data_IF_634247698913
#
_entry.id   IF_634247698913
#
_cell.length_a   1.000
_cell.length_b   1.000
_cell.length_c   1.000
_cell.angle_alpha   90.00
_cell.angle_beta   90.00
_cell.angle_gamma   90.00
#
_symmetry.space_group_name_H-M   'P 1'
#
loop_
_entity.id
_entity.type
_entity.pdbx_description
1 polymer ?
#
# COMPACT_ATOMS: atom_id res chain seq x y z
N UNK A 1 30.79 17.05 16.78
CA UNK A 1 31.46 16.57 16.11
C UNK A 1 30.32 16.41 14.98
N UNK A 2 30.78 17.18 13.86
CA UNK A 2 30.09 17.21 12.76
C UNK A 2 29.25 15.96 12.09
N UNK A 3 28.15 15.88 11.95
CA UNK A 3 27.68 14.52 11.24
C UNK A 3 27.64 14.97 10.08
N UNK A 4 28.93 14.54 9.61
CA UNK A 4 29.23 14.52 7.97
C UNK A 4 28.43 13.70 6.95
N UNK A 5 27.19 12.46 7.94
CA UNK A 5 26.26 12.16 6.75
C UNK A 5 24.75 12.30 7.20
N UNK A 6 24.05 12.54 6.51
CA UNK A 6 22.43 11.83 6.53
C UNK A 6 22.12 10.76 7.39
N UNK A 7 21.56 10.54 8.31
CA UNK A 7 21.03 9.25 8.86
C UNK A 7 20.57 7.72 8.14
N UNK A 8 20.06 8.19 6.78
CA UNK A 8 19.55 7.32 5.96
C UNK A 8 20.73 6.24 5.19
N UNK A 9 22.46 7.00 5.29
CA UNK A 9 23.38 6.71 4.78
C UNK A 9 23.90 5.68 5.48
N UNK A 10 23.80 5.50 6.38
CA UNK A 10 24.38 4.63 7.95
C UNK A 10 23.16 4.41 8.52
N UNK A 11 22.26 4.32 8.74
CA UNK A 11 21.00 3.50 9.46
C UNK A 11 20.50 2.25 9.31
N UNK A 12 20.38 1.50 10.49
CA UNK A 12 20.23 0.60 10.04
C UNK A 12 18.18 0.50 9.77
N UNK A 13 17.88 -0.06 9.45
CA UNK A 13 16.59 -0.26 9.19
C UNK A 13 15.88 -1.32 9.06
N UNK A 14 14.48 -1.85 10.20
CA UNK A 14 13.47 -2.63 10.22
C UNK A 14 12.43 -2.60 9.60
N UNK A 15 11.82 -3.53 8.69
CA UNK A 15 11.03 -3.87 8.60
C UNK A 15 9.69 -4.17 9.08
N UNK A 16 8.63 -4.31 8.99
CA UNK A 16 7.40 -4.08 9.81
C UNK A 16 6.48 -4.49 8.82
N UNK A 17 6.13 -6.02 8.83
CA UNK A 17 5.16 -6.27 8.56
C UNK A 17 3.63 -6.29 9.41
N UNK A 18 2.72 -5.30 9.20
CA UNK A 18 2.55 -4.94 10.39
C UNK A 18 0.98 -5.96 10.69
N UNK A 19 0.51 -7.05 9.90
CA UNK A 19 -0.24 -8.06 10.03
C UNK A 19 -0.07 -8.91 10.83
N UNK A 20 1.71 -9.29 11.06
CA UNK A 20 2.37 -10.12 11.23
C UNK A 20 3.04 -10.37 13.12
N UNK A 21 2.91 -8.69 12.97
CA UNK A 21 3.96 -8.50 13.99
C UNK A 21 3.37 -8.84 15.23
N UNK A 22 2.38 -7.89 15.72
CA UNK A 22 1.60 -8.08 17.31
C UNK A 22 0.06 -7.64 17.46
N UNK A 23 -0.72 -8.14 17.40
CA UNK A 23 -2.06 -8.18 17.82
C UNK A 23 -2.37 -7.77 19.61
N UNK A 24 -2.92 -6.12 18.91
CA UNK A 24 -3.13 -5.60 20.23
C UNK A 24 -4.77 -5.54 21.05
N UNK A 25 -5.00 -5.90 19.92
CA UNK A 25 -7.01 -5.89 20.27
C UNK A 25 -7.44 -7.46 20.38
N UNK A 26 -6.98 -8.17 19.84
CA UNK A 26 -7.25 -9.82 19.68
C UNK A 26 -8.47 -10.27 18.72
N UNK A 27 -8.16 -9.64 17.92
CA UNK A 27 -8.86 -9.70 16.35
C UNK A 27 -7.63 -11.11 15.61
N UNK A 28 -6.57 -11.34 15.78
CA UNK A 28 -5.40 -12.26 15.58
C UNK A 28 -4.65 -11.87 14.48
N UNK A 29 -5.04 -10.59 13.92
CA UNK A 29 -4.28 -9.66 13.20
C UNK A 29 -3.43 -8.33 13.69
N UNK A 30 -1.73 -8.06 13.02
CA UNK A 30 -0.99 -7.28 14.19
C UNK A 30 -1.58 -5.78 13.86
N UNK A 31 -1.53 -4.85 14.44
CA UNK A 31 -1.78 -3.68 14.63
C UNK A 31 -1.22 -2.38 14.96
N UNK A 32 -1.11 -0.82 14.57
CA UNK A 32 -0.59 -0.09 15.10
C UNK A 32 -0.09 0.21 16.36
N UNK A 33 -1.23 0.29 17.50
CA UNK A 33 -0.92 0.11 18.93
C UNK A 33 -0.23 -1.28 19.07
N UNK A 34 -0.19 -2.32 18.79
CA UNK A 34 1.33 -3.86 18.91
C UNK A 34 2.22 -3.17 18.49
N UNK A 35 2.67 -2.59 17.34
CA UNK A 35 3.68 -2.39 17.05
C UNK A 35 4.11 -0.92 18.06
N UNK A 36 3.52 -0.21 18.46
CA UNK A 36 3.70 0.85 19.24
C UNK A 36 3.92 0.27 21.29
N UNK A 37 3.42 -0.50 21.45
CA UNK A 37 4.29 -1.45 22.42
C UNK A 37 5.82 -2.38 22.58
N UNK A 38 5.82 -2.38 21.13
CA UNK A 38 7.71 -2.74 21.01
C UNK A 38 8.50 -2.10 20.80
N UNK A 39 7.88 -0.39 20.29
CA UNK A 39 9.24 0.18 20.54
C UNK A 39 10.45 0.47 21.26
N UNK A 40 10.36 -0.16 22.23
CA UNK A 40 11.48 0.01 23.21
C UNK A 40 12.04 -1.28 22.84
N UNK A 41 11.76 -2.54 22.36
CA UNK A 41 12.19 -3.67 21.66
C UNK A 41 13.13 -3.46 20.39
N UNK A 42 12.51 -2.44 19.62
CA UNK A 42 12.87 -1.92 18.89
C UNK A 42 14.34 -1.23 18.52
N UNK A 43 13.63 0.00 20.08
CA UNK A 43 14.87 0.09 20.23
C UNK A 43 16.43 -0.37 20.86
N UNK A 44 16.05 -1.23 21.37
CA UNK A 44 16.73 -1.97 22.42
C UNK A 44 18.01 -2.96 21.23
N UNK A 45 16.95 -3.13 20.16
CA UNK A 45 17.88 -4.04 18.87
C UNK A 45 18.99 -2.90 18.03
N UNK A 46 18.96 -1.76 18.53
CA UNK A 46 19.99 -1.11 17.79
C UNK A 46 19.48 -0.11 16.35
N UNK A 47 18.15 -0.77 16.09
CA UNK A 47 17.79 0.25 14.88
C UNK A 47 17.20 1.57 14.36
N UNK A 48 18.15 2.17 13.80
CA UNK A 48 17.98 3.62 12.90
C UNK A 48 16.03 4.01 12.90
N UNK A 49 15.47 3.37 12.21
CA UNK A 49 14.12 3.73 11.43
C UNK A 49 13.93 1.90 10.97
N UNK A 50 11.82 2.76 11.20
CA UNK A 50 11.10 1.78 11.14
C UNK A 50 10.66 1.67 9.34
N UNK A 51 10.46 0.67 8.80
CA UNK A 51 9.74 0.77 7.48
C UNK A 51 8.60 -0.01 7.91
N UNK A 52 7.25 0.21 7.00
CA UNK A 52 6.49 -0.33 7.45
C UNK A 52 5.85 -0.15 5.95
N UNK A 53 5.07 -1.94 5.66
CA UNK A 53 4.68 -2.19 4.81
C UNK A 53 3.01 -1.52 5.10
N UNK A 54 2.46 -1.43 3.71
CA UNK A 54 1.24 -1.02 3.50
C UNK A 54 -0.05 -1.10 4.81
N UNK A 55 -0.40 0.34 5.20
CA UNK A 55 -1.66 0.33 6.44
C UNK A 55 -2.68 0.86 5.66
N UNK A 56 -2.83 1.35 4.36
CA UNK A 56 -4.12 2.22 3.91
C UNK A 56 -4.92 1.45 3.45
N UNK A 57 -6.04 2.38 3.86
CA UNK A 57 -7.40 1.40 2.92
C UNK A 57 -7.18 0.80 1.29
N UNK A 58 -8.00 -0.43 1.90
CA UNK A 58 -7.50 -1.50 1.37
C UNK A 58 -8.59 -2.91 1.07
N UNK A 59 -9.34 -3.30 0.08
CA UNK A 59 -9.66 -4.34 0.11
C UNK A 59 -9.04 -5.64 0.65
N UNK A 60 -8.04 -5.75 0.68
CA UNK A 60 -7.01 -7.06 1.18
C UNK A 60 -6.62 -8.14 0.37
N UNK A 61 -6.88 -7.53 -0.79
CA UNK A 61 -6.76 -9.40 -1.90
C UNK A 61 -5.32 -9.26 -2.37
N UNK A 62 -4.32 -8.20 -2.42
CA UNK A 62 -3.00 -7.98 -2.29
C UNK A 62 -2.65 -7.54 -0.44
N UNK A 63 -3.15 -7.63 0.38
CA UNK A 63 -3.00 -7.45 1.81
C UNK A 63 -2.30 -6.49 2.22
N UNK A 64 -2.79 -5.20 1.11
CA UNK A 64 -2.90 -3.87 1.62
C UNK A 64 -2.03 -3.22 0.21
N UNK A 65 -1.18 -3.76 -0.54
CA UNK A 65 -0.72 -3.53 -1.99
C UNK A 65 -1.78 -2.77 -2.82
N UNK A 66 -2.68 -3.08 -3.00
CA UNK A 66 -4.03 -2.89 -3.65
C UNK A 66 -5.12 -1.23 -2.53
N UNK A 67 -4.18 -0.60 -2.92
CA UNK A 67 -5.00 0.19 -1.99
C UNK A 67 -6.16 1.10 -2.80
N UNK A 68 -7.03 1.58 -1.79
CA UNK A 68 -8.55 2.55 -2.08
C UNK A 68 -8.85 3.44 -1.63
N UNK A 69 -7.81 3.29 -0.50
CA UNK A 69 -7.47 5.31 -0.02
C UNK A 69 -6.33 5.50 0.59
N UNK A 70 -5.69 6.42 -0.36
CA UNK A 70 -4.03 6.78 0.02
C UNK A 70 -3.30 7.39 1.31
N UNK A 71 -4.95 8.36 1.80
CA UNK A 71 -4.79 9.63 3.03
C UNK A 71 -5.35 8.86 4.31
N UNK A 72 -5.83 7.61 3.91
CA UNK A 72 -6.63 6.68 5.23
C UNK A 72 -5.47 5.58 6.54
N UNK A 73 -5.97 5.14 7.03
CA UNK A 73 -5.49 4.43 7.87
C UNK A 73 -7.05 3.02 7.54
N UNK A 74 -6.27 1.86 6.84
CA UNK A 74 -6.94 0.97 7.27
C UNK A 74 -7.60 0.65 8.58
N UNK A 75 -8.87 0.01 8.57
CA UNK A 75 -9.60 -0.27 10.61
C UNK A 75 -8.92 -1.41 10.56
N UNK A 76 -8.21 -2.35 10.42
CA UNK A 76 -8.05 -3.82 10.99
C UNK A 76 -6.44 -3.20 11.55
N UNK A 77 -6.16 -2.00 10.99
CA UNK A 77 -4.42 -1.54 11.60
C UNK A 77 -4.74 -0.78 12.78
N UNK A 78 -6.15 -0.12 12.72
CA UNK A 78 -6.47 1.40 13.88
C UNK A 78 -6.46 2.33 12.73
N UNK A 79 -6.67 3.74 13.66
CA UNK A 79 -6.66 5.05 13.24
C UNK A 79 -5.56 5.62 12.60
N UNK A 80 -6.07 6.71 12.50
CA UNK A 80 -5.09 8.26 11.93
C UNK A 80 -4.38 8.62 12.82
N UNK A 81 -5.29 8.74 14.28
CA UNK A 81 -4.63 8.92 15.35
C UNK A 81 -3.89 7.90 16.19
N UNK A 82 -3.81 6.67 16.04
CA UNK A 82 -2.56 5.18 16.10
C UNK A 82 -1.68 5.60 15.68
N UNK A 83 -1.48 6.03 14.43
CA UNK A 83 -0.93 6.25 13.63
C UNK A 83 -0.07 7.26 14.07
N UNK A 84 -0.51 8.92 14.39
CA UNK A 84 -0.33 9.85 14.78
C UNK A 84 0.96 9.76 16.13
N UNK A 85 0.36 8.76 16.64
CA UNK A 85 0.55 7.93 18.33
C UNK A 85 1.99 7.42 18.26
N UNK A 86 2.07 5.98 17.23
CA UNK A 86 2.79 5.45 16.64
C UNK A 86 4.45 6.36 16.19
N UNK A 87 4.09 7.43 15.48
CA UNK A 87 4.95 8.42 15.28
C UNK A 87 5.65 8.92 16.28
N UNK A 88 4.68 9.83 16.82
CA UNK A 88 5.31 10.66 18.22
C UNK A 88 5.87 9.74 19.05
N UNK A 89 5.37 8.72 18.98
CA UNK A 89 6.43 7.55 20.11
C UNK A 89 7.71 7.03 19.49
N UNK A 90 7.70 7.00 18.51
CA UNK A 90 9.03 6.52 17.88
C UNK A 90 10.12 7.45 17.90
N UNK A 91 9.91 8.77 17.47
CA UNK A 91 10.24 10.02 16.98
C UNK A 91 11.07 10.53 18.69
N UNK A 92 10.16 9.94 19.64
CA UNK A 92 10.70 10.18 21.43
C UNK A 92 11.55 9.13 21.66
N UNK A 93 11.90 8.40 20.70
CA UNK A 93 12.87 7.11 21.20
C UNK A 93 14.24 7.63 19.61
N UNK A 94 14.30 8.27 19.49
CA UNK A 94 14.94 8.79 18.10
C UNK A 94 15.23 7.93 16.60
N UNK A 95 13.93 7.15 16.46
CA UNK A 95 13.03 6.12 15.47
C UNK A 95 13.18 7.10 14.76
N UNK A 96 13.51 6.74 13.41
CA UNK A 96 12.81 6.95 12.09
C UNK A 96 11.84 6.41 11.61
N UNK A 97 11.02 7.07 10.18
CA UNK A 97 9.61 5.89 10.04
C UNK A 97 9.59 6.26 8.40
N UNK A 98 9.84 5.39 7.98
CA UNK A 98 9.02 4.97 6.63
C UNK A 98 7.91 4.25 6.44
N UNK A 99 7.27 4.84 5.56
CA UNK A 99 6.15 4.01 4.81
C UNK A 99 6.04 3.45 3.22
N UNK A 100 5.87 2.29 3.08
CA UNK A 100 5.47 2.07 1.69
C UNK A 100 4.45 2.91 0.65
N UNK A 101 5.34 3.06 -0.05
CA UNK A 101 4.14 4.07 -1.21
C UNK A 101 4.19 3.17 -2.71
N UNK A 102 2.72 2.84 -2.99
CA UNK A 102 2.64 2.12 -4.23
C UNK A 102 1.34 2.90 -5.01
N UNK A 103 2.43 3.70 -5.82
CA UNK A 103 2.13 5.05 -6.89
C UNK A 103 1.48 3.89 -8.58
N UNK A 104 2.16 2.57 -8.34
CA UNK A 104 2.02 2.27 -9.74
C UNK A 104 0.62 1.43 -10.26
N UNK A 105 -0.04 1.70 -9.48
CA UNK A 105 -1.71 1.05 -9.27
C UNK A 105 -2.20 1.24 -8.09
N UNK A 106 -3.91 1.28 -8.50
CA UNK A 106 -4.60 1.48 -7.00
C UNK A 106 -5.68 -0.41 -7.32
N UNK A 107 -6.15 0.17 -6.20
CA UNK A 107 -7.30 -1.08 -6.25
C UNK A 107 -8.50 -0.88 -7.24
N UNK A 108 -9.17 -2.09 -7.97
CA UNK A 108 -9.95 -1.46 -8.25
C UNK A 108 -11.31 -0.41 -7.70
N UNK A 109 -11.20 -1.13 -6.47
CA UNK A 109 -12.53 -0.41 -5.59
C UNK A 109 -12.62 1.43 -5.60
N UNK A 110 -10.93 1.81 -5.76
CA UNK A 110 -10.63 3.31 -6.02
C UNK A 110 -11.37 4.11 -6.18
N UNK A 111 -12.02 4.72 -5.53
CA UNK A 111 -12.57 6.13 -6.50
C UNK A 111 -12.44 6.49 -7.79
N UNK A 112 -11.23 6.91 -8.13
CA UNK A 112 -10.49 7.10 -9.48
C UNK A 112 -10.80 5.81 -10.48
N UNK A 113 -10.63 4.93 -10.15
CA UNK A 113 -10.74 3.32 -11.21
C UNK A 113 -12.67 3.67 -11.01
N UNK A 114 -13.50 3.58 -10.09
CA UNK A 114 -14.75 3.73 -10.62
C UNK A 114 -15.09 4.41 -11.38
N UNK A 115 -14.36 5.41 -11.19
CA UNK A 115 -14.98 6.77 -12.18
C UNK A 115 -14.66 6.41 -13.36
N UNK A 116 -13.03 6.39 -13.81
CA UNK A 116 -12.58 5.58 -14.88
C UNK A 116 -13.20 4.75 -15.52
N UNK A 117 -13.87 3.54 -15.27
CA UNK A 117 -14.48 2.77 -15.32
C UNK A 117 -16.05 2.88 -16.07
N UNK A 118 -16.80 4.25 -15.23
CA UNK A 118 -18.19 4.70 -15.38
C UNK A 118 -18.38 4.41 -16.96
N UNK A 119 -17.53 5.42 -17.88
CA UNK A 119 -17.45 5.78 -19.21
C UNK A 119 -16.55 6.10 -19.52
N UNK A 120 -16.49 5.88 -21.04
CA UNK A 120 -15.13 6.28 -22.13
C UNK A 120 -14.83 7.50 -21.90
N UNK A 121 -15.75 8.52 -21.85
CA UNK A 121 -15.94 10.08 -21.66
C UNK A 121 -15.43 10.47 -20.14
N UNK A 122 -15.09 9.81 -19.32
CA UNK A 122 -14.76 10.51 -18.13
C UNK A 122 -13.61 11.42 -17.90
N UNK A 123 -13.58 12.10 -16.87
CA UNK A 123 -12.08 12.76 -16.82
C UNK A 123 -11.12 12.10 -16.19
N UNK A 124 -11.39 11.10 -15.57
CA UNK A 124 -10.04 10.36 -15.14
C UNK A 124 -10.21 8.84 -15.85
N UNK A 125 -10.46 9.03 -17.50
CA UNK A 125 -10.45 7.47 -18.08
C UNK A 125 -9.38 7.36 -18.22
N UNK A 126 -8.50 8.37 -18.70
CA UNK A 126 -6.99 8.28 -18.93
C UNK A 126 -6.03 8.15 -18.12
N UNK A 127 -6.72 8.13 -16.65
CA UNK A 127 -5.93 7.75 -15.48
C UNK A 127 -5.26 6.02 -15.49
N UNK A 128 -6.13 5.42 -16.09
CA UNK A 128 -5.59 3.83 -16.22
C UNK A 128 -5.56 3.89 -17.93
N UNK A 129 -5.19 2.02 -17.92
CA UNK A 129 -4.66 2.08 -19.19
C UNK A 129 -5.99 0.88 -19.82
N UNK A 130 -6.51 1.72 -20.90
CA UNK A 130 -7.69 1.02 -21.61
C UNK A 130 -7.18 1.16 -22.93
N UNK A 131 -7.57 -0.47 -23.56
CA UNK A 131 -7.11 -0.90 -24.95
C UNK A 131 -8.50 -1.70 -25.42
N UNK A 132 -8.84 -1.40 -26.60
CA UNK A 132 -10.35 -2.24 -27.47
C UNK A 132 -9.56 -3.68 -27.33
N UNK A 133 -10.66 -4.76 -27.61
CA UNK A 133 -10.06 -6.15 -27.89
C UNK A 133 -9.16 -5.99 -29.29
N UNK A 134 -8.56 -6.92 -29.68
CA UNK A 134 -7.82 -7.74 -30.28
C UNK A 134 -9.16 -7.96 -31.47
N UNK A 135 -8.60 -8.27 -32.70
CA UNK A 135 -9.70 -8.57 -33.74
C UNK A 135 -9.53 -10.08 -33.04
N UNK A 136 -11.04 -10.17 -33.53
CA UNK A 136 -11.64 -11.72 -32.30
C UNK A 136 -12.11 -11.52 -30.94
N UNK A 137 -12.03 -10.70 -30.09
CA UNK A 137 -12.73 -10.42 -28.50
C UNK A 137 -11.95 -10.20 -27.72
N UNK A 138 -10.03 -10.94 -28.35
CA UNK A 138 -9.11 -11.25 -26.91
C UNK A 138 -8.59 -9.68 -26.52
N UNK A 139 -7.11 -10.19 -26.10
CA UNK A 139 -6.98 -8.97 -25.26
C UNK A 139 -5.92 -8.65 -26.23
N UNK A 140 -5.47 -7.29 -25.86
CA UNK A 140 -4.69 -6.74 -27.23
C UNK A 140 -3.58 -7.00 -27.50
N UNK A 141 -2.92 -7.37 -26.51
CA UNK A 141 -1.41 -8.50 -26.80
C UNK A 141 -1.28 -9.45 -26.01
N UNK A 142 -0.01 -9.93 -25.62
CA UNK A 142 0.15 -11.18 -24.70
C UNK A 142 0.63 -11.37 -23.76
N UNK A 143 1.08 -9.92 -22.93
CA UNK A 143 0.90 -9.36 -21.78
C UNK A 143 0.29 -10.17 -21.05
N UNK A 144 1.41 -10.81 -19.56
CA UNK A 144 1.22 -11.57 -18.43
C UNK A 144 0.98 -10.69 -17.58
N UNK A 145 0.16 -10.96 -15.98
CA UNK A 145 0.29 -10.82 -14.95
C UNK A 145 1.38 -11.77 -13.95
N UNK A 146 2.20 -10.91 -13.33
CA UNK A 146 3.17 -11.53 -12.13
C UNK A 146 2.39 -12.41 -11.65
N UNK A 147 0.71 -12.42 -11.04
CA UNK A 147 -0.18 -13.08 -10.14
C UNK A 147 -1.03 -14.42 -11.29
N UNK A 148 -0.24 -14.73 -11.96
CA UNK A 148 -0.61 -15.52 -13.04
C UNK A 148 -1.56 -14.86 -14.41
N UNK A 149 -1.89 -15.96 -15.23
CA UNK A 149 -3.12 -14.91 -16.75
C UNK A 149 -2.42 -14.15 -17.25
N UNK A 150 -3.49 -13.52 -17.89
CA UNK A 150 -2.98 -11.96 -18.70
C UNK A 150 -3.22 -10.73 -17.79
N UNK A 151 -2.27 -9.69 -18.80
CA UNK A 151 -2.07 -8.96 -17.77
C UNK A 151 -3.94 -7.31 -18.24
N UNK A 152 -4.51 -8.18 -18.95
CA UNK A 152 -5.51 -7.07 -19.24
C UNK A 152 -6.82 -8.50 -18.86
N UNK A 153 -8.05 -7.34 -18.02
CA UNK A 153 -9.25 -7.65 -17.87
C UNK A 153 -10.51 -6.99 -18.85
N UNK A 154 -11.23 -7.63 -19.45
CA UNK A 154 -12.23 -7.06 -19.79
C UNK A 154 -13.31 -6.84 -19.03
N UNK A 155 -13.30 -4.88 -18.87
CA UNK A 155 -14.50 -4.53 -18.85
C UNK A 155 -15.62 -4.48 -19.85
N UNK A 156 -16.67 -5.02 -19.04
CA UNK A 156 -18.56 -5.33 -20.14
C UNK A 156 -18.60 -4.05 -20.51
N UNK A 157 -18.56 -3.23 -19.12
CA UNK A 157 -19.28 -1.76 -19.47
C UNK A 157 -19.40 -0.56 -20.04
N UNK A 158 -17.88 -0.78 -20.48
CA UNK A 158 -17.05 -0.14 -21.61
C UNK A 158 -16.53 -1.19 -22.76
N UNK A 159 -16.72 -1.75 -22.83
CA UNK A 159 -16.47 -3.05 -23.95
C UNK A 159 -14.83 -2.58 -24.40
N UNK A 160 -14.03 -2.61 -23.11
CA UNK A 160 -12.45 -2.39 -23.52
C UNK A 160 -11.50 -3.27 -22.46
N UNK A 161 -10.83 -3.87 -22.29
CA UNK A 161 -9.93 -4.03 -21.66
C UNK A 161 -8.80 -3.07 -20.64
N UNK A 162 -9.21 -3.22 -19.44
CA UNK A 162 -7.98 -2.70 -18.42
C UNK A 162 -6.81 -3.28 -18.23
N UNK A 163 -5.50 -2.90 -18.06
CA UNK A 163 -4.41 -3.53 -17.58
C UNK A 163 -4.42 -3.75 -16.03
N UNK A 164 -3.62 -4.77 -15.77
CA UNK A 164 -3.35 -5.23 -14.66
C UNK A 164 -1.94 -6.06 -14.74
N UNK A 165 -0.76 -5.85 -14.12
CA UNK A 165 0.43 -6.50 -13.91
C UNK A 165 0.53 -7.13 -12.45
#
# INVERSE_FOLDING_TARGET
MTQTHSWWQTGVIYQIYPRSYLDSNGDGVGDLPGITSKLDYLRWLGVDAIWLSPIYPSPMADFGYDISNYTGVHSLFGTLQDLDTLLQQAHQRDLKFILDFVPNHTSDEHPWFQEARSSRTNEKRDWYIWRDPAPGGGPPNNWTSLFGGTAWQFDEQTGQYYLHL
#
